data_IF_735919559720
#
_entry.id   IF_735919559720
#
_cell.length_a   1.000
_cell.length_b   1.000
_cell.length_c   1.000
_cell.angle_alpha   90.00
_cell.angle_beta   90.00
_cell.angle_gamma   90.00
#
_symmetry.space_group_name_H-M   'P 1'
#
loop_
_entity.id
_entity.type
_entity.pdbx_description
1 polymer ?
#
# COMPACT_ATOMS: atom_id res chain seq x y z
N UNK A 1 -12.31 -11.40 16.35
CA UNK A 1 -11.84 -9.77 16.34
C UNK A 1 -13.23 -8.74 16.21
N UNK A 2 -12.90 -7.74 17.45
CA UNK A 2 -13.91 -6.57 17.05
C UNK A 2 -13.44 -5.36 17.28
N UNK A 3 -13.94 -4.73 16.32
CA UNK A 3 -13.74 -3.45 16.82
C UNK A 3 -14.29 -2.15 17.49
N UNK A 4 -14.15 -1.30 17.84
CA UNK A 4 -14.74 -0.64 18.74
C UNK A 4 -15.58 0.59 18.37
N UNK A 5 -16.46 0.99 18.50
CA UNK A 5 -17.16 2.60 18.39
C UNK A 5 -16.53 3.44 17.86
N UNK A 6 -15.29 3.88 18.90
CA UNK A 6 -14.49 4.87 18.65
C UNK A 6 -14.11 5.18 17.41
N UNK A 7 -13.44 3.82 17.38
CA UNK A 7 -12.71 3.59 15.95
C UNK A 7 -13.69 3.44 14.98
N UNK A 8 -14.75 3.07 14.82
CA UNK A 8 -16.02 3.21 13.35
C UNK A 8 -16.15 4.92 13.74
N UNK A 9 -16.41 5.59 14.40
CA UNK A 9 -16.84 6.99 14.59
C UNK A 9 -15.47 7.35 13.56
N UNK A 10 -14.26 7.04 13.68
CA UNK A 10 -12.98 7.91 13.46
C UNK A 10 -12.62 7.56 11.89
N UNK A 11 -13.09 6.28 11.18
CA UNK A 11 -12.74 6.03 10.14
C UNK A 11 -13.63 5.37 9.27
N UNK A 12 -15.01 5.36 10.01
CA UNK A 12 -15.73 5.62 8.85
C UNK A 12 -16.23 5.03 7.83
N UNK A 13 -15.74 3.53 7.82
CA UNK A 13 -15.81 2.65 6.24
C UNK A 13 -17.36 2.89 6.03
N UNK A 14 -17.20 3.04 4.42
CA UNK A 14 -18.57 2.61 3.59
C UNK A 14 -18.47 1.19 3.32
N UNK A 15 -19.95 0.97 3.75
CA UNK A 15 -20.52 -0.74 3.67
C UNK A 15 -20.94 -0.79 3.04
N UNK A 16 -20.61 -2.00 1.64
CA UNK A 16 -22.11 -2.19 1.01
C UNK A 16 -22.34 -3.58 1.47
N UNK A 17 -24.04 -3.91 2.14
CA UNK A 17 -24.30 -4.69 2.69
C UNK A 17 -25.10 -5.84 1.53
N UNK A 18 -24.73 -5.06 -0.10
CA UNK A 18 -25.43 -6.20 -1.08
C UNK A 18 -23.75 -7.29 -1.38
N UNK A 19 -23.03 -6.57 -2.15
CA UNK A 19 -21.77 -7.14 -1.64
C UNK A 19 -21.13 -7.66 -0.88
N UNK A 20 -21.07 -7.40 0.44
CA UNK A 20 -20.52 -7.96 2.12
C UNK A 20 -19.29 -7.36 1.93
N UNK A 21 -19.43 -5.91 0.98
CA UNK A 21 -17.50 -5.28 0.95
C UNK A 21 -17.55 -4.24 1.92
N UNK A 22 -16.39 -3.73 2.35
CA UNK A 22 -16.04 -3.19 3.22
C UNK A 22 -14.87 -1.81 2.56
N UNK A 23 -14.63 -0.91 2.55
CA UNK A 23 -14.24 -0.04 2.17
C UNK A 23 -13.39 1.25 3.39
N UNK A 24 -12.45 1.23 3.22
CA UNK A 24 -11.75 2.23 4.27
C UNK A 24 -11.49 3.69 3.70
N UNK A 25 -12.25 4.18 2.91
CA UNK A 25 -12.82 5.24 1.79
C UNK A 25 -12.49 6.77 2.32
N UNK A 26 -12.78 6.86 3.94
CA UNK A 26 -12.62 8.08 4.82
C UNK A 26 -11.53 8.06 5.97
N UNK A 27 -10.23 6.73 6.12
CA UNK A 27 -9.54 6.77 6.82
C UNK A 27 -8.57 8.08 7.55
N UNK A 28 -8.61 8.53 8.68
CA UNK A 28 -7.93 9.63 8.84
C UNK A 28 -6.10 9.45 8.13
N UNK A 29 -5.65 10.87 8.01
CA UNK A 29 -3.86 11.09 7.38
C UNK A 29 -3.70 10.67 8.17
N UNK A 30 -3.89 10.30 9.90
CA UNK A 30 -2.63 9.41 10.77
C UNK A 30 -2.89 7.97 10.92
N UNK A 31 -3.94 7.52 10.12
CA UNK A 31 -4.07 6.19 9.91
C UNK A 31 -3.07 5.13 9.46
N UNK A 32 -2.00 4.68 9.93
CA UNK A 32 -1.02 3.77 9.43
C UNK A 32 -1.32 2.92 8.66
N UNK A 33 -2.29 2.31 8.17
CA UNK A 33 -2.56 1.37 7.32
C UNK A 33 -3.23 1.83 6.14
N UNK A 34 -3.63 2.83 6.30
CA UNK A 34 -3.96 3.86 5.02
C UNK A 34 -2.96 4.72 4.38
N UNK A 35 -2.29 5.09 5.49
CA UNK A 35 -0.81 5.40 4.77
C UNK A 35 0.14 5.03 3.97
N UNK A 36 0.13 3.45 4.70
CA UNK A 36 0.65 2.42 4.28
C UNK A 36 0.77 1.83 2.41
N UNK A 37 -1.09 1.63 2.36
CA UNK A 37 -1.57 1.42 1.54
C UNK A 37 -1.81 2.64 0.13
N UNK A 38 -1.78 4.03 0.56
CA UNK A 38 -1.21 4.77 -0.16
C UNK A 38 0.11 4.96 -1.08
N UNK A 39 0.98 4.84 -0.25
CA UNK A 39 2.44 4.77 -0.25
C UNK A 39 2.20 3.04 -1.42
N UNK A 40 2.39 2.38 -1.24
CA UNK A 40 2.16 1.00 -1.61
C UNK A 40 1.78 1.29 -3.27
N UNK A 41 0.32 2.19 -3.50
CA UNK A 41 -0.22 2.55 -4.80
C UNK A 41 0.40 4.11 -5.51
N UNK A 42 1.40 4.46 -4.68
CA UNK A 42 1.82 5.74 -5.65
C UNK A 42 3.08 4.96 -5.58
N UNK A 43 3.69 3.89 -4.81
CA UNK A 43 5.05 3.24 -5.42
C UNK A 43 4.82 2.28 -6.98
N UNK A 44 3.51 2.16 -6.82
CA UNK A 44 3.09 1.37 -8.07
C UNK A 44 3.48 2.07 -9.33
N UNK A 45 2.76 3.27 -9.14
CA UNK A 45 2.49 4.33 -10.49
C UNK A 45 3.90 4.79 -10.72
N UNK A 46 5.00 5.04 -9.75
CA UNK A 46 6.11 5.44 -9.89
C UNK A 46 7.04 4.06 -10.83
N UNK A 47 6.67 3.03 -9.92
CA UNK A 47 7.15 2.02 -10.79
C UNK A 47 7.46 1.95 -12.42
N UNK A 48 5.36 2.36 -12.48
CA UNK A 48 5.02 1.96 -13.75
C UNK A 48 5.68 2.92 -14.66
N UNK A 49 5.60 4.43 -14.55
CA UNK A 49 6.33 5.61 -14.89
C UNK A 49 7.65 5.13 -15.32
N UNK A 50 8.39 4.76 -14.08
CA UNK A 50 9.89 4.39 -14.16
C UNK A 50 10.14 3.66 -15.23
N UNK A 51 9.36 2.41 -15.49
CA UNK A 51 9.32 1.31 -16.09
C UNK A 51 9.28 1.68 -18.16
N UNK A 52 8.33 2.70 -17.91
CA UNK A 52 8.31 3.09 -19.17
C UNK A 52 8.73 4.14 -20.13
N UNK A 53 9.24 4.79 -18.51
CA UNK A 53 10.81 6.02 -19.34
C UNK A 53 11.83 5.09 -19.72
N UNK A 54 12.31 3.79 -19.50
CA UNK A 54 13.47 3.21 -19.41
C UNK A 54 13.05 2.61 -20.42
N UNK A 55 12.36 2.11 -21.06
CA UNK A 55 11.96 1.42 -22.41
C UNK A 55 12.42 2.55 -22.94
N UNK A 56 11.36 3.98 -23.23
CA UNK A 56 11.38 4.71 -24.48
C UNK A 56 12.94 5.37 -24.61
N UNK A 57 14.05 5.13 -23.25
CA UNK A 57 15.36 5.65 -23.42
C UNK A 57 16.30 4.53 -23.66
N UNK A 58 16.11 3.22 -23.97
CA UNK A 58 16.42 2.11 -24.28
C UNK A 58 17.41 1.29 -23.39
N UNK A 59 16.57 1.68 -22.23
CA UNK A 59 17.24 1.18 -21.11
C UNK A 59 16.73 0.25 -20.78
N UNK A 60 16.39 -1.05 -21.12
CA UNK A 60 15.59 -2.23 -19.96
C UNK A 60 15.90 -3.05 -18.93
N UNK A 61 15.91 -2.35 -17.46
CA UNK A 61 16.73 -2.60 -16.82
C UNK A 61 15.90 -4.06 -16.44
N UNK A 62 17.15 -4.84 -16.90
CA UNK A 62 17.13 -6.44 -16.47
C UNK A 62 16.93 -6.42 -15.12
N UNK A 63 15.68 -7.17 -14.72
CA UNK A 63 15.02 -7.24 -13.28
C UNK A 63 15.55 -6.79 -12.13
N UNK A 64 15.45 -5.69 -11.30
CA UNK A 64 15.87 -5.81 -9.81
C UNK A 64 15.54 -6.87 -9.07
N UNK A 65 15.84 -7.77 -9.03
CA UNK A 65 15.55 -8.92 -7.88
C UNK A 65 15.78 -8.80 -6.54
N UNK A 66 15.98 -7.04 -6.13
CA UNK A 66 17.00 -6.63 -4.99
C UNK A 66 15.29 -5.96 -4.04
N UNK A 67 14.14 -5.70 -5.16
CA UNK A 67 13.20 -5.24 -4.15
C UNK A 67 12.09 -6.30 -3.93
N UNK A 68 12.56 -8.04 -3.44
CA UNK A 68 11.66 -8.81 -3.05
C UNK A 68 12.28 -9.56 -1.74
N UNK A 69 13.29 -9.01 -1.21
CA UNK A 69 14.09 -9.39 0.04
C UNK A 69 13.66 -8.69 1.13
N UNK A 70 12.75 -9.06 2.56
CA UNK A 70 12.86 -8.35 3.50
C UNK A 70 14.60 -8.23 4.34
N UNK A 71 14.15 -7.43 4.99
CA UNK A 71 15.69 -6.96 5.75
C UNK A 71 16.44 -8.51 6.57
N UNK A 72 17.48 -8.27 6.56
CA UNK A 72 17.95 -9.65 7.25
C UNK A 72 17.89 -9.09 8.68
N UNK A 73 16.95 -10.37 9.71
CA UNK A 73 17.16 -9.84 10.98
C UNK A 73 17.85 -10.31 11.65
N UNK A 74 18.32 -9.11 11.83
CA UNK A 74 19.79 -8.96 12.67
C UNK A 74 19.38 -9.75 14.15
N UNK A 75 19.92 -10.81 14.28
CA UNK A 75 20.18 -12.22 15.82
C UNK A 75 21.30 -11.21 16.07
N UNK A 76 21.17 -10.26 17.55
CA UNK A 76 21.59 -9.86 18.31
C UNK A 76 22.12 -11.06 19.14
N UNK A 77 23.42 -11.18 19.76
CA UNK A 77 23.67 -12.35 20.76
C UNK A 77 25.26 -12.01 21.11
#
# INVERSE_FOLDING_TARGET
>A
MIVGFTWLCEHNPEIDWTKGEVKMSCCPCHCTTSAAEACKEQRAKVCECAAVHACHTGHLPYADLNLLSPPPSGILS
#
